data_IF_550276100870
#
_entry.id   IF_550276100870
#
_cell.length_a   1.000
_cell.length_b   1.000
_cell.length_c   1.000
_cell.angle_alpha   90.00
_cell.angle_beta   90.00
_cell.angle_gamma   90.00
#
_symmetry.space_group_name_H-M   'P 1'
#
loop_
_entity.id
_entity.type
_entity.pdbx_description
1 polymer ?
#
# COMPACT_ATOMS: atom_id res chain seq x y z
N UNK A 1 0.10 26.40 -26.69
CA UNK A 1 -0.87 25.85 -25.37
C UNK A 1 -0.15 25.28 -24.40
N UNK A 2 0.30 26.66 -23.01
CA UNK A 2 1.01 26.29 -22.33
C UNK A 2 0.05 24.92 -21.59
N UNK A 3 0.66 23.57 -21.79
CA UNK A 3 0.72 22.59 -20.36
C UNK A 3 1.86 22.67 -19.33
N UNK A 4 1.30 23.01 -18.52
CA UNK A 4 2.86 23.09 -17.65
C UNK A 4 2.42 21.81 -16.85
N UNK A 5 3.15 20.64 -17.24
CA UNK A 5 3.65 19.31 -16.82
C UNK A 5 3.91 19.39 -15.27
N UNK A 6 3.29 20.21 -14.68
CA UNK A 6 3.17 19.63 -12.92
C UNK A 6 2.90 18.05 -12.96
N UNK A 7 3.96 17.25 -13.26
CA UNK A 7 3.91 15.51 -13.06
C UNK A 7 3.12 15.87 -11.35
N UNK A 8 2.10 15.74 -11.20
CA UNK A 8 1.84 15.62 -9.33
C UNK A 8 1.88 13.79 -9.30
N UNK A 9 2.61 13.34 -8.54
CA UNK A 9 3.52 12.49 -8.28
C UNK A 9 2.16 11.50 -8.25
N UNK A 10 1.20 11.93 -7.80
CA UNK A 10 -0.09 11.30 -7.47
C UNK A 10 -0.78 10.67 -9.53
N UNK A 11 -0.17 11.33 -10.72
CA UNK A 11 -0.84 10.95 -11.72
C UNK A 11 -0.17 9.86 -12.16
N UNK A 12 0.83 9.41 -11.95
CA UNK A 12 1.26 7.75 -12.39
C UNK A 12 0.47 6.78 -11.17
N UNK A 13 0.27 7.38 -9.82
CA UNK A 13 -0.70 6.33 -9.18
C UNK A 13 -1.90 6.25 -9.46
N UNK A 14 -2.45 6.97 -10.35
CA UNK A 14 -3.83 7.41 -11.10
C UNK A 14 -3.57 6.28 -11.90
N UNK A 15 -3.18 6.76 -13.10
CA UNK A 15 -2.71 6.00 -14.51
C UNK A 15 -2.87 4.47 -14.02
N UNK A 16 -1.79 3.61 -13.24
CA UNK A 16 -1.45 2.32 -12.12
C UNK A 16 -3.25 2.11 -11.99
N UNK A 17 -3.87 2.68 -11.37
CA UNK A 17 -5.09 2.42 -10.67
C UNK A 17 -5.98 2.06 -11.98
N UNK A 18 -5.98 3.00 -12.84
CA UNK A 18 -6.76 2.75 -14.26
C UNK A 18 -6.50 1.86 -14.71
N UNK A 19 -5.35 1.46 -15.03
CA UNK A 19 -4.85 -0.19 -15.62
C UNK A 19 -5.25 -1.26 -15.06
N UNK A 20 -4.86 -0.81 -13.60
CA UNK A 20 -5.33 -2.31 -12.39
C UNK A 20 -7.18 -2.33 -13.24
N UNK A 21 -8.17 -1.41 -13.12
CA UNK A 21 -9.05 -1.23 -13.55
C UNK A 21 -9.93 -1.86 -14.52
N UNK A 22 -9.03 -1.77 -15.84
CA UNK A 22 -9.18 -2.35 -16.88
C UNK A 22 -8.93 -3.83 -17.10
N UNK A 23 -7.68 -4.54 -16.22
CA UNK A 23 -7.53 -5.64 -16.22
C UNK A 23 -7.99 -6.44 -15.17
N UNK A 24 -8.61 -5.70 -14.16
CA UNK A 24 -9.88 -6.34 -13.22
C UNK A 24 -11.39 -5.67 -13.01
N UNK A 25 -12.02 -5.69 -13.82
CA UNK A 25 -13.15 -5.55 -14.17
C UNK A 25 -14.45 -5.94 -12.75
N UNK A 26 -13.76 -6.93 -11.71
CA UNK A 26 -14.33 -7.10 -10.98
C UNK A 26 -14.09 -6.32 -9.72
N UNK A 27 -12.70 -5.11 -10.08
CA UNK A 27 -11.90 -4.29 -8.86
C UNK A 27 -12.54 -2.83 -9.63
N UNK A 28 -12.66 -3.02 -10.67
CA UNK A 28 -12.73 -1.58 -11.14
C UNK A 28 -13.52 -0.75 -10.29
N UNK A 29 -14.77 -1.26 -9.97
CA UNK A 29 -15.08 0.16 -8.95
C UNK A 29 -14.35 0.62 -8.02
N UNK A 30 -13.57 -0.32 -6.94
CA UNK A 30 -12.78 -0.07 -5.71
C UNK A 30 -11.11 1.10 -6.30
N UNK A 31 -10.54 0.18 -8.08
CA UNK A 31 -9.80 1.02 -8.49
C UNK A 31 -9.91 2.44 -8.79
N UNK A 32 -11.07 2.65 -9.50
CA UNK A 32 -11.67 4.22 -10.03
C UNK A 32 -11.62 4.94 -9.04
N UNK A 33 -12.55 4.29 -7.76
CA UNK A 33 -12.69 5.65 -6.45
C UNK A 33 -11.35 5.83 -5.83
N UNK A 34 -9.83 4.71 -6.12
CA UNK A 34 -8.84 4.97 -5.42
C UNK A 34 -8.20 6.21 -6.56
N UNK A 35 -8.25 6.05 -7.73
CA UNK A 35 -7.96 7.02 -8.73
C UNK A 35 -8.61 8.37 -8.57
N UNK A 36 -10.14 8.10 -8.19
CA UNK A 36 -10.52 9.60 -7.48
C UNK A 36 -10.11 10.15 -6.20
N UNK A 37 -9.61 9.27 -5.11
CA UNK A 37 -9.70 10.05 -4.36
C UNK A 37 -7.56 10.36 -4.10
N UNK A 38 -6.87 10.10 -5.52
CA UNK A 38 -6.21 10.19 -5.53
C UNK A 38 -6.17 11.86 -6.17
N UNK A 39 -6.83 11.91 -7.05
CA UNK A 39 -7.04 12.88 -8.10
C UNK A 39 -7.76 14.38 -7.17
N UNK A 40 -8.29 14.18 -5.83
CA UNK A 40 -9.10 14.54 -4.96
C UNK A 40 -8.22 15.01 -3.87
N UNK A 41 -6.40 14.44 -3.88
CA UNK A 41 -5.88 14.50 -2.85
C UNK A 41 -6.55 13.99 -1.32
N UNK A 42 -7.67 13.29 -1.60
CA UNK A 42 -8.02 12.23 -0.12
C UNK A 42 -7.22 11.18 0.50
N UNK A 43 -6.17 11.49 0.67
CA UNK A 43 -5.31 10.16 1.33
C UNK A 43 -6.08 9.38 2.36
N UNK A 44 -6.47 10.15 2.75
CA UNK A 44 -7.10 8.97 4.25
C UNK A 44 -8.26 8.43 3.79
N UNK A 45 -9.46 8.28 2.47
CA UNK A 45 -10.01 7.95 2.03
C UNK A 45 -9.50 6.96 1.34
N UNK A 46 -8.26 7.30 0.38
CA UNK A 46 -7.55 6.20 -0.14
C UNK A 46 -6.77 5.17 -0.09
N UNK A 47 -6.31 6.12 1.72
CA UNK A 47 -5.58 4.52 2.58
C UNK A 47 -6.66 3.52 3.05
N UNK A 48 -7.83 3.93 3.34
CA UNK A 48 -9.11 3.27 3.62
C UNK A 48 -9.75 2.06 2.98
N UNK A 49 -9.61 2.60 1.54
CA UNK A 49 -10.08 2.05 0.24
C UNK A 49 -8.78 1.29 0.16
N UNK A 50 -7.85 1.24 0.10
CA UNK A 50 -6.86 0.45 -0.12
C UNK A 50 -6.77 -0.71 1.00
N UNK A 51 -6.85 -0.58 2.50
CA UNK A 51 -6.78 -1.36 3.39
C UNK A 51 -8.27 -2.24 3.16
N UNK A 52 -9.56 -1.44 2.83
CA UNK A 52 -10.47 -2.45 2.37
C UNK A 52 -9.91 -3.51 1.46
N UNK A 53 -9.52 -3.08 0.66
CA UNK A 53 -9.12 -3.80 -0.70
C UNK A 53 -8.04 -4.83 -0.03
N UNK A 54 -7.24 -4.65 0.32
CA UNK A 54 -6.55 -5.58 0.80
C UNK A 54 -6.74 -6.63 2.33
N UNK A 55 -7.79 -5.50 3.05
CA UNK A 55 -8.41 -6.90 4.52
C UNK A 55 -9.08 -8.09 3.67
N UNK A 56 -9.63 -7.91 2.23
CA UNK A 56 -10.74 -8.55 1.67
C UNK A 56 -9.66 -9.79 0.95
N UNK A 57 -9.66 -10.88 1.26
CA UNK A 57 -8.96 -11.93 1.21
C UNK A 57 -9.06 -12.58 -0.45
N UNK A 58 -10.19 -12.49 -1.23
CA UNK A 58 -10.81 -12.62 -2.23
C UNK A 58 -10.14 -11.84 -3.30
N UNK A 59 -10.27 -10.82 -3.23
CA UNK A 59 -9.02 -9.35 -4.01
C UNK A 59 -7.71 -9.74 -3.95
N UNK A 60 -7.66 -10.04 -2.67
CA UNK A 60 -6.12 -10.49 -2.38
C UNK A 60 -5.07 -11.17 -3.25
N UNK A 61 -5.96 -12.31 -3.29
CA UNK A 61 -5.85 -13.27 -4.36
C UNK A 61 -5.38 -12.81 -5.94
N UNK A 62 -6.48 -12.67 -6.01
CA UNK A 62 -7.01 -11.92 -7.59
C UNK A 62 -5.53 -10.71 -8.09
N UNK A 63 -5.69 -10.38 -6.90
CA UNK A 63 -4.21 -9.39 -7.86
C UNK A 63 -2.69 -9.74 -7.47
N UNK A 64 -2.78 -10.61 -6.46
CA UNK A 64 -1.32 -11.58 -6.25
C UNK A 64 -1.17 -12.57 -7.97
N UNK A 65 -2.57 -13.06 -8.27
CA UNK A 65 -2.05 -14.04 -8.97
C UNK A 65 -1.65 -13.49 -10.77
N UNK A 66 -1.84 -12.51 -11.14
CA UNK A 66 -1.32 -11.40 -12.04
C UNK A 66 0.46 -11.69 -11.72
N UNK A 67 1.37 -11.51 -10.47
CA UNK A 67 2.82 -10.97 -10.76
C UNK A 67 2.93 -9.82 -11.27
N UNK A 68 4.37 -9.43 -10.90
CA UNK A 68 4.97 -8.52 -11.43
C UNK A 68 4.76 -6.83 -11.56
N UNK A 69 4.16 -5.89 -12.61
CA UNK A 69 4.57 -4.68 -12.54
C UNK A 69 2.93 -4.24 -11.86
N UNK A 70 1.98 -5.16 -11.84
CA UNK A 70 0.31 -4.96 -11.47
C UNK A 70 0.13 -5.43 -10.09
N UNK A 71 1.34 -5.74 -9.11
CA UNK A 71 0.94 -6.38 -8.13
C UNK A 71 0.61 -5.26 -6.87
N UNK A 72 0.23 -6.00 -5.93
CA UNK A 72 0.02 -4.76 -4.39
C UNK A 72 1.23 -4.17 -3.81
N UNK A 73 2.73 -4.43 -4.61
CA UNK A 73 3.69 -3.74 -4.66
C UNK A 73 3.67 -2.46 -4.95
N UNK A 74 3.25 -2.59 -6.71
CA UNK A 74 3.34 -1.81 -7.31
C UNK A 74 2.52 -0.52 -6.64
N UNK A 75 1.86 -1.03 -5.86
CA UNK A 75 0.99 -0.14 -5.74
C UNK A 75 0.67 0.58 -4.35
N UNK A 76 1.61 0.32 -3.59
CA UNK A 76 1.95 0.33 -2.42
C UNK A 76 3.29 1.61 -2.59
N UNK A 77 4.23 1.02 -3.56
CA UNK A 77 5.20 2.04 -3.91
C UNK A 77 4.64 3.25 -4.77
N UNK A 78 3.93 3.17 -5.76
CA UNK A 78 3.68 4.04 -6.30
C UNK A 78 2.06 4.81 -5.79
N UNK A 79 1.41 4.46 -4.89
CA UNK A 79 0.49 5.07 -4.57
C UNK A 79 0.43 5.24 -2.83
N UNK A 80 1.12 4.54 -1.81
CA UNK A 80 1.66 4.84 -0.66
C UNK A 80 2.95 5.59 -0.16
N UNK A 81 4.09 4.99 -0.95
CA UNK A 81 4.79 5.85 -0.68
C UNK A 81 5.39 7.22 -0.67
N UNK A 82 4.35 7.53 -1.96
CA UNK A 82 4.49 9.44 -1.74
C UNK A 82 3.44 10.21 -0.57
N UNK A 83 2.77 8.89 -0.36
CA UNK A 83 1.57 9.87 0.75
C UNK A 83 2.06 9.77 2.01
N UNK A 84 2.99 8.62 2.37
CA UNK A 84 3.26 8.25 3.53
C UNK A 84 3.75 9.37 4.88
N UNK A 85 4.05 10.44 4.36
CA UNK A 85 4.52 11.58 5.32
C UNK A 85 2.93 12.63 6.00
N UNK A 86 2.15 11.64 5.02
CA UNK A 86 0.77 12.72 5.45
C UNK A 86 -0.60 11.70 6.11
N UNK A 87 0.06 10.36 6.29
CA UNK A 87 -0.54 9.57 6.71
C UNK A 87 -0.06 9.40 8.35
N UNK A 88 -0.97 8.79 9.19
CA UNK A 88 -0.92 7.89 10.47
C UNK A 88 0.09 6.79 9.86
N UNK A 89 0.82 6.95 10.88
CA UNK A 89 1.97 5.55 10.91
C UNK A 89 1.71 4.49 11.07
N UNK A 90 0.47 4.36 12.15
CA UNK A 90 -0.54 2.98 12.21
C UNK A 90 -0.82 2.60 10.86
N UNK A 91 -2.10 3.52 10.10
CA UNK A 91 -2.60 2.87 9.15
C UNK A 91 -1.59 2.54 7.95
N UNK A 92 -0.19 3.09 7.98
CA UNK A 92 0.69 2.75 7.52
C UNK A 92 1.39 1.28 7.75
N UNK A 93 1.59 1.09 9.05
CA UNK A 93 2.09 -0.32 8.80
C UNK A 93 0.45 -1.63 8.46
N UNK A 94 -0.40 -1.14 9.05
CA UNK A 94 -1.64 -1.70 8.33
C UNK A 94 -1.57 -2.33 7.02
N UNK A 95 -1.28 -1.48 6.17
CA UNK A 95 -1.54 -1.49 4.83
C UNK A 95 -0.13 -2.16 4.46
N UNK A 96 0.76 -1.84 4.80
CA UNK A 96 2.00 -2.82 4.32
C UNK A 96 2.18 -3.96 5.29
N UNK A 97 1.41 -3.87 6.07
CA UNK A 97 1.11 -5.88 6.94
C UNK A 97 0.74 -6.79 6.14
N UNK A 98 -0.47 -5.71 5.12
CA UNK A 98 -1.62 -6.50 4.61
C UNK A 98 -0.90 -7.13 3.33
N UNK A 99 -0.16 -5.90 2.75
CA UNK A 99 0.77 -6.46 1.29
C UNK A 99 1.99 -7.15 1.85
N UNK A 100 2.05 -7.16 2.54
CA UNK A 100 3.08 -8.11 3.43
C UNK A 100 3.02 -9.50 2.79
N UNK A 101 1.41 -9.77 3.75
CA UNK A 101 1.07 -11.29 4.08
C UNK A 101 0.13 -11.64 2.47
N UNK A 102 -0.08 -10.64 1.57
CA UNK A 102 -0.71 -11.21 0.39
C UNK A 102 0.96 -11.59 -0.44
N UNK A 103 2.14 -10.86 -0.55
CA UNK A 103 3.44 -11.24 -1.26
C UNK A 103 3.65 -12.63 -0.41
N UNK A 104 3.79 -12.48 0.87
CA UNK A 104 4.38 -13.87 1.64
C UNK A 104 3.80 -15.37 0.92
N UNK A 105 2.81 -15.01 0.60
CA UNK A 105 2.22 -16.27 -0.39
C UNK A 105 3.31 -16.29 -1.23
N UNK A 106 3.58 -15.71 -2.20
CA UNK A 106 4.28 -15.82 -2.78
C UNK A 106 5.93 -16.00 -3.15
N UNK A 107 6.62 -14.58 -2.85
CA UNK A 107 8.23 -14.31 -1.83
C UNK A 107 7.82 -14.10 -0.44
N UNK A 108 8.26 -14.61 0.43
CA UNK A 108 8.32 -14.52 1.78
C UNK A 108 9.37 -13.92 2.32
N UNK A 109 10.43 -13.86 1.18
CA UNK A 109 11.35 -12.62 1.77
C UNK A 109 11.40 -11.31 1.40
N UNK A 110 10.92 -11.23 0.21
CA UNK A 110 10.46 -10.19 -0.41
C UNK A 110 9.38 -9.42 0.83
N UNK A 111 8.43 -10.17 1.13
CA UNK A 111 7.35 -9.85 1.73
C UNK A 111 7.88 -9.41 3.77
N UNK A 112 9.49 -9.87 4.20
CA UNK A 112 9.76 -9.37 5.59
C UNK A 112 10.70 -8.32 5.24
N UNK A 113 11.06 -8.06 3.96
CA UNK A 113 12.07 -6.82 3.71
C UNK A 113 11.61 -5.63 3.93
N UNK A 114 9.86 -5.80 3.11
CA UNK A 114 8.85 -4.73 3.14
C UNK A 114 8.64 -4.13 4.34
N UNK A 115 8.48 -5.12 5.45
CA UNK A 115 8.00 -4.34 7.07
C UNK A 115 9.77 -4.43 7.67
N UNK A 116 10.92 -5.00 7.54
CA UNK A 116 11.69 -4.36 7.82
C UNK A 116 12.00 -2.79 7.04
N UNK A 117 11.86 -2.88 6.21
CA UNK A 117 12.14 -1.84 5.95
C UNK A 117 11.29 -0.42 6.17
N UNK A 118 9.74 -0.91 6.80
CA UNK A 118 8.99 0.09 7.10
C UNK A 118 9.39 0.46 8.38
N UNK A 119 9.96 -0.72 9.04
CA UNK A 119 9.96 -0.62 10.73
C UNK A 119 11.42 0.25 11.15
N UNK A 120 12.50 0.05 10.03
CA UNK A 120 13.30 1.12 10.04
C UNK A 120 12.94 2.80 9.71
N UNK A 121 12.04 2.46 8.98
CA UNK A 121 11.58 4.04 8.14
C UNK A 121 10.47 4.85 9.33
N UNK A 122 9.99 3.66 10.12
CA UNK A 122 8.97 4.30 10.90
C UNK A 122 9.80 5.12 12.47
N UNK A 123 10.96 4.14 12.82
CA UNK A 123 11.81 4.44 13.40
C UNK A 123 13.06 5.31 13.58
N UNK A 124 13.33 5.60 11.76
CA UNK A 124 14.24 7.05 11.71
C UNK A 124 13.10 8.13 11.34
N UNK A 125 11.81 8.00 11.45
CA UNK A 125 10.87 9.46 11.17
C UNK A 125 10.63 9.96 12.76
N UNK A 126 11.20 11.75 12.52
CA UNK A 126 10.94 11.94 13.96
C UNK A 126 9.55 12.18 14.51
N UNK A 127 8.65 11.41 14.08
CA UNK A 127 7.45 11.86 14.64
C UNK A 127 7.38 11.58 16.58
N UNK A 128 6.31 11.91 16.92
CA UNK A 128 6.10 11.15 18.60
C UNK A 128 6.27 9.95 18.66
N UNK A 129 6.92 9.75 19.42
CA UNK A 129 7.57 8.13 20.19
C UNK A 129 5.97 7.77 20.22
N UNK A 130 5.28 7.79 21.00
CA UNK A 130 3.74 7.38 21.28
C UNK A 130 3.29 6.87 19.78
N UNK A 131 2.32 7.53 19.19
CA UNK A 131 1.98 6.72 18.20
C UNK A 131 3.19 5.81 16.92
N UNK A 132 3.93 6.53 16.88
CA UNK A 132 5.50 5.03 16.49
C UNK A 132 5.47 3.55 17.15
N UNK A 133 5.68 4.42 18.22
CA UNK A 133 5.82 2.90 19.00
C UNK A 133 4.71 1.79 18.71
N UNK A 134 3.45 2.16 18.55
CA UNK A 134 2.15 1.35 18.21
C UNK A 134 2.08 0.84 16.45
N UNK A 135 3.24 1.79 15.69
CA UNK A 135 2.69 1.12 14.36
C UNK A 135 4.40 0.18 14.48
N UNK A 136 5.62 0.42 15.07
CA UNK A 136 6.53 -0.51 15.08
C UNK A 136 6.02 -1.69 15.58
N UNK A 137 5.50 -1.70 16.95
CA UNK A 137 5.04 -3.27 17.73
C UNK A 137 4.04 -3.84 16.54
N UNK A 138 3.09 -3.12 15.94
CA UNK A 138 2.12 -4.01 15.01
C UNK A 138 3.01 -3.98 14.00
N UNK A 139 4.16 -3.72 13.56
CA UNK A 139 4.70 -4.14 12.23
C UNK A 139 5.88 -5.19 12.39
N UNK A 140 6.30 -5.22 13.44
CA UNK A 140 7.39 -6.52 14.38
C UNK A 140 6.48 -7.52 14.68
N UNK A 141 5.39 -7.23 15.33
CA UNK A 141 4.42 -8.30 15.41
C UNK A 141 3.79 -8.98 13.99
N UNK A 142 3.53 -8.32 12.75
CA UNK A 142 3.21 -9.36 11.76
C UNK A 142 3.86 -9.66 10.99
N UNK A 143 5.39 -9.28 11.28
CA UNK A 143 6.97 -9.78 11.08
C UNK A 143 7.33 -10.83 11.47
N UNK A 144 6.99 -11.07 12.87
CA UNK A 144 6.84 -12.40 13.77
C UNK A 144 6.29 -13.22 13.05
N UNK A 145 4.71 -13.04 12.83
CA UNK A 145 3.83 -13.57 12.21
C UNK A 145 4.35 -14.15 11.15
N UNK A 146 4.67 -13.72 10.22
CA UNK A 146 5.13 -13.52 8.67
C UNK A 146 6.19 -14.97 9.08
N UNK A 147 7.05 -15.21 9.92
CA UNK A 147 7.98 -15.64 10.28
C UNK A 147 8.05 -17.14 10.90
N UNK A 148 6.71 -17.18 11.57
CA UNK A 148 6.39 -18.70 12.22
C UNK A 148 5.45 -19.21 11.52
N UNK A 149 4.87 -18.39 9.99
CA UNK A 149 4.22 -19.20 8.92
C UNK A 149 4.54 -19.59 7.61
N UNK A 150 6.35 -19.71 7.88
CA UNK A 150 7.49 -20.12 7.24
C UNK A 150 8.08 -21.20 7.00
#
# INVERSE_FOLDING_TARGET
>A
MSSSSYVDPTAGAVEHCELMANEHPELATQYQAMASFCQQKLWHELTLAVLDLVADPTTARSVASLGGTHSYLALYNQVVTPVHAKLNPLSLAQIASAVARVLHAQDGTAAKAILENLVTKLQQDALPHTVQADAVVYAESKLSLLTLEA
#
